data_IF_073337572754
#
_entry.id   IF_073337572754
#
_cell.length_a   1.000
_cell.length_b   1.000
_cell.length_c   1.000
_cell.angle_alpha   90.00
_cell.angle_beta   90.00
_cell.angle_gamma   90.00
#
_symmetry.space_group_name_H-M   'P 1'
#
loop_
_entity.id
_entity.type
_entity.pdbx_description
1 polymer ?
#
# COMPACT_ATOMS: atom_id res chain seq x y z
N UNK A 1 1.25 -3.07 17.08
CA UNK A 1 1.23 -1.95 16.75
C UNK A 1 2.99 -1.33 16.64
N UNK A 2 3.88 -2.08 16.23
CA UNK A 2 5.07 -1.15 16.78
C UNK A 2 5.55 -0.37 15.88
N UNK A 3 5.07 1.18 16.22
CA UNK A 3 5.49 2.40 14.81
C UNK A 3 7.13 2.35 15.27
N UNK A 4 7.61 2.15 14.16
CA UNK A 4 8.96 2.28 14.33
C UNK A 4 9.42 4.33 13.97
N UNK A 5 9.93 4.68 15.16
CA UNK A 5 9.87 5.81 15.72
C UNK A 5 11.61 5.97 14.82
N UNK A 6 11.37 6.83 13.86
CA UNK A 6 12.86 7.33 12.80
C UNK A 6 12.37 8.64 13.55
N UNK A 7 13.87 9.43 14.11
CA UNK A 7 13.93 10.80 14.19
C UNK A 7 14.44 11.46 12.97
N UNK A 8 12.91 11.78 12.70
CA UNK A 8 12.98 13.37 11.34
C UNK A 8 11.43 13.69 11.03
N UNK A 9 11.52 15.08 11.85
CA UNK A 9 10.40 16.11 11.94
C UNK A 9 9.19 16.06 11.07
N UNK A 10 8.63 15.39 10.14
CA UNK A 10 8.21 15.47 8.86
C UNK A 10 7.19 14.54 8.27
N UNK A 11 6.77 13.43 9.00
CA UNK A 11 6.22 12.39 8.01
C UNK A 11 4.64 11.56 9.28
N UNK A 12 5.04 12.38 10.13
CA UNK A 12 3.91 11.90 10.93
C UNK A 12 2.68 13.10 11.86
N UNK A 13 2.80 13.72 10.89
CA UNK A 13 1.62 15.00 10.82
C UNK A 13 0.77 14.58 9.49
N UNK A 14 -1.08 14.10 10.12
CA UNK A 14 -2.11 13.52 9.36
C UNK A 14 -2.62 14.67 8.25
N UNK A 15 -2.27 15.71 8.20
CA UNK A 15 -2.61 16.90 7.84
C UNK A 15 -4.01 17.14 8.22
N UNK A 16 -4.59 16.69 8.92
CA UNK A 16 -6.31 16.99 9.62
C UNK A 16 -6.45 18.42 9.75
N UNK A 17 -7.99 19.15 10.01
CA UNK A 17 -8.32 20.16 10.47
C UNK A 17 -8.12 19.90 12.02
N UNK A 18 -7.21 20.96 12.50
CA UNK A 18 -6.95 21.14 14.23
C UNK A 18 -8.43 20.81 15.06
N UNK A 19 -9.46 20.56 14.28
CA UNK A 19 -9.99 20.30 15.12
C UNK A 19 -11.03 18.92 14.82
N UNK A 20 -10.01 17.92 14.39
CA UNK A 20 -10.90 16.54 13.55
C UNK A 20 -9.55 15.61 13.68
N UNK A 21 -9.49 14.85 14.91
CA UNK A 21 -8.21 14.28 15.16
C UNK A 21 -8.31 12.76 14.84
N UNK A 22 -9.80 12.06 14.29
CA UNK A 22 -10.02 11.00 14.59
C UNK A 22 -10.33 10.22 13.50
N UNK A 23 -8.96 9.58 13.16
CA UNK A 23 -9.47 8.48 11.89
C UNK A 23 -10.14 7.01 11.60
N UNK A 24 -10.84 6.54 11.08
CA UNK A 24 -11.45 5.29 10.64
C UNK A 24 -11.24 4.86 9.75
N UNK A 25 -11.43 3.44 9.94
CA UNK A 25 -10.41 2.80 8.91
C UNK A 25 -12.28 2.01 8.45
N UNK A 26 -12.15 2.11 6.80
CA UNK A 26 -13.83 2.09 6.36
C UNK A 26 -12.72 0.89 5.26
N UNK A 27 -12.75 -0.22 6.44
CA UNK A 27 -12.19 -1.63 5.80
C UNK A 27 -13.04 -2.49 4.74
N UNK A 28 -12.76 -2.84 3.23
CA UNK A 28 -13.65 -3.28 2.59
C UNK A 28 -14.33 -2.33 2.23
N UNK A 29 -14.61 -1.49 2.32
CA UNK A 29 -15.96 -0.31 1.45
C UNK A 29 -15.58 0.45 0.02
N UNK A 30 -16.46 0.48 -0.74
CA UNK A 30 -16.27 0.74 -1.80
C UNK A 30 -15.88 2.39 -2.00
N UNK A 31 -15.49 2.67 -2.93
CA UNK A 31 -14.79 4.21 -2.93
C UNK A 31 -16.04 5.15 -3.02
N UNK A 32 -17.16 4.73 -3.74
CA UNK A 32 -18.23 5.16 -3.64
C UNK A 32 -19.10 5.27 -2.31
N UNK A 33 -18.90 4.57 -1.35
CA UNK A 33 -19.82 4.56 -0.08
C UNK A 33 -18.92 5.52 0.68
N UNK A 34 -17.85 5.49 0.73
CA UNK A 34 -16.65 6.15 1.15
C UNK A 34 -16.69 7.34 0.97
N UNK A 35 -17.40 8.34 -0.30
CA UNK A 35 -17.14 9.53 -0.44
C UNK A 35 -18.22 9.90 0.18
N UNK A 36 -19.53 9.10 -0.14
CA UNK A 36 -20.78 9.57 0.80
C UNK A 36 -20.50 9.76 2.01
N UNK A 37 -19.79 8.63 3.01
CA UNK A 37 -19.80 8.82 4.11
C UNK A 37 -19.11 10.10 4.64
N UNK A 38 -18.27 10.40 3.88
CA UNK A 38 -17.09 11.83 4.56
C UNK A 38 -18.09 12.89 4.48
N UNK A 39 -19.36 12.77 3.54
CA UNK A 39 -20.07 14.21 3.12
C UNK A 39 -21.25 14.19 4.32
N UNK A 40 -21.82 12.94 4.76
CA UNK A 40 -23.48 12.73 5.17
C UNK A 40 -22.88 12.51 6.43
N UNK A 41 -22.04 11.90 7.45
CA UNK A 41 -21.13 11.61 8.34
C UNK A 41 -20.21 12.47 8.98
N UNK A 42 -18.65 11.39 8.36
CA UNK A 42 -17.81 12.02 9.06
C UNK A 42 -17.39 13.19 9.34
N UNK A 43 -17.59 14.19 8.25
CA UNK A 43 -17.34 15.90 8.51
C UNK A 43 -18.10 16.41 9.91
N UNK A 44 -19.26 15.87 10.27
CA UNK A 44 -19.62 16.27 11.19
C UNK A 44 -19.79 15.80 12.61
N UNK A 45 -18.97 14.68 12.29
CA UNK A 45 -18.39 13.93 14.17
C UNK A 45 -17.03 14.05 14.39
N UNK A 46 -16.57 15.06 13.78
CA UNK A 46 -14.98 15.10 14.28
C UNK A 46 -13.75 14.36 13.75
N UNK A 47 -13.95 13.54 12.51
CA UNK A 47 -12.96 12.41 12.12
C UNK A 47 -12.56 13.29 11.07
N UNK A 48 -11.22 13.01 10.78
CA UNK A 48 -10.01 13.84 10.23
C UNK A 48 -9.50 13.32 8.97
N UNK A 49 -9.57 11.70 9.57
CA UNK A 49 -9.29 10.46 8.10
C UNK A 49 -9.56 9.28 7.86
N UNK A 50 -9.76 8.88 6.37
CA UNK A 50 -10.52 7.58 6.73
C UNK A 50 -9.00 7.19 5.62
N UNK A 51 -8.67 5.98 7.04
CA UNK A 51 -7.99 4.86 6.15
C UNK A 51 -8.72 4.10 5.43
N UNK A 52 -8.25 3.78 3.89
CA UNK A 52 -9.16 2.75 3.35
C UNK A 52 -8.13 1.67 2.96
N UNK A 53 -8.65 0.36 2.52
CA UNK A 53 -8.02 -1.07 1.73
C UNK A 53 -7.35 -0.51 0.73
N UNK A 54 -6.15 -1.22 0.24
CA UNK A 54 -5.55 -1.42 -0.54
C UNK A 54 -5.83 -0.94 -2.06
N UNK A 55 -6.11 -0.10 -2.80
CA UNK A 55 -6.43 0.74 -3.81
C UNK A 55 -5.72 0.14 -5.20
N UNK A 56 -4.72 -0.26 -4.89
CA UNK A 56 -4.03 -1.12 -6.34
C UNK A 56 -4.43 -2.08 -6.83
N UNK A 57 -4.49 -2.96 -8.12
CA UNK A 57 -4.59 -3.85 -8.74
C UNK A 57 -4.40 -5.26 -7.67
N UNK A 58 -4.84 -5.96 -7.33
CA UNK A 58 -4.78 -7.44 -6.72
C UNK A 58 -5.31 -8.21 -7.50
N UNK A 59 -4.86 -9.65 -7.09
CA UNK A 59 -5.06 -11.09 -7.40
C UNK A 59 -6.68 -11.05 -7.24
N UNK A 60 -7.48 -11.66 -7.92
CA UNK A 60 -9.13 -12.31 -7.92
C UNK A 60 -8.51 -13.55 -7.64
N UNK A 61 -9.49 -14.00 -6.71
CA UNK A 61 -9.40 -15.41 -6.19
C UNK A 61 -10.15 -15.79 -5.15
N UNK A 62 -11.51 -16.53 -6.04
CA UNK A 62 -12.56 -17.06 -4.36
C UNK A 62 -11.86 -18.46 -3.71
N UNK A 63 -12.28 -18.31 -2.95
CA UNK A 63 -12.57 -18.98 -1.65
C UNK A 63 -13.67 -19.82 -0.98
N UNK A 64 -13.83 -20.99 -0.60
CA UNK A 64 -15.90 -21.12 -0.38
C UNK A 64 -16.46 -20.83 -0.80
N UNK A 65 -16.56 -20.47 -2.50
CA UNK A 65 -17.73 -19.17 -2.96
C UNK A 65 -17.56 -17.99 -2.87
N UNK A 66 -16.12 -17.15 -2.09
CA UNK A 66 -16.56 -15.83 -1.97
C UNK A 66 -15.09 -15.37 -2.16
N UNK A 67 -14.81 -14.04 -2.28
CA UNK A 67 -13.51 -13.31 -2.48
C UNK A 67 -13.00 -12.79 -1.09
N UNK A 68 -11.98 -13.32 -0.57
CA UNK A 68 -11.24 -13.27 0.68
C UNK A 68 -11.07 -12.16 0.69
N UNK A 69 -11.35 -11.30 2.02
CA UNK A 69 -10.55 -9.61 1.71
C UNK A 69 -8.83 -9.91 1.62
N UNK A 70 -8.13 -10.73 1.75
CA UNK A 70 -6.51 -10.74 2.05
C UNK A 70 -6.38 -10.80 0.41
N UNK A 71 -7.01 -11.03 -0.24
CA UNK A 71 -6.88 -10.85 -2.09
C UNK A 71 -6.05 -10.04 -2.29
N UNK A 72 -6.77 -8.70 -1.33
CA UNK A 72 -6.07 -7.42 -1.97
C UNK A 72 -4.59 -6.67 -1.53
N UNK A 73 -4.63 -7.79 -0.40
CA UNK A 73 -2.94 -7.76 -0.22
C UNK A 73 -2.01 -8.85 -0.68
N UNK A 74 -2.04 -8.58 -2.11
CA UNK A 74 -1.75 -9.81 -2.72
C UNK A 74 -1.06 -8.78 -4.22
N UNK A 75 -0.49 -7.80 -4.55
CA UNK A 75 -0.37 -7.07 -5.47
C UNK A 75 -0.18 -7.69 -7.19
N UNK A 76 -0.86 -7.40 -8.02
CA UNK A 76 -0.57 -7.74 -9.35
C UNK A 76 -0.08 -6.58 -9.77
N UNK A 77 -0.72 -5.27 -10.25
CA UNK A 77 -0.16 -3.96 -10.69
C UNK A 77 -0.42 -2.88 -9.73
N UNK A 78 0.24 -2.21 -10.21
CA UNK A 78 -0.18 -0.57 -9.54
C UNK A 78 -1.49 -0.15 -10.05
N UNK A 79 -2.32 -0.93 -10.91
CA UNK A 79 -2.99 0.38 -11.41
C UNK A 79 -4.01 0.59 -10.59
N UNK A 80 -4.99 1.30 -10.59
CA UNK A 80 -5.68 2.04 -9.26
C UNK A 80 -7.59 1.12 -9.80
N UNK A 81 -7.45 -0.20 -9.84
CA UNK A 81 -8.87 -1.00 -9.69
C UNK A 81 -8.61 -2.20 -9.23
N UNK A 82 -9.48 -2.02 -8.46
CA UNK A 82 -9.30 -2.77 -6.56
C UNK A 82 -11.05 -3.20 -6.67
N UNK A 83 -11.40 -4.39 -5.56
CA UNK A 83 -12.65 -4.52 -5.00
C UNK A 83 -13.36 -3.50 -5.19
N UNK A 84 -12.67 -1.93 -4.59
CA UNK A 84 -13.53 -1.22 -4.09
C UNK A 84 -13.98 0.05 -5.26
N UNK A 85 -13.45 -0.58 -6.79
CA UNK A 85 -13.77 0.24 -7.92
C UNK A 85 -12.95 0.28 -8.80
N UNK A 86 -12.26 1.46 -9.65
CA UNK A 86 -11.89 1.92 -10.42
C UNK A 86 -11.37 3.40 -10.40
N UNK A 87 -10.21 3.97 -10.88
CA UNK A 87 -9.71 4.53 -10.90
C UNK A 87 -10.35 6.08 -10.97
N UNK A 88 -11.79 6.20 -11.94
CA UNK A 88 -12.32 7.42 -11.30
C UNK A 88 -13.06 7.62 -10.38
N UNK A 89 -13.65 6.57 -10.01
CA UNK A 89 -14.45 6.40 -8.66
C UNK A 89 -13.20 6.32 -7.45
N UNK A 90 -11.92 6.26 -7.70
CA UNK A 90 -11.07 6.50 -6.61
C UNK A 90 -10.78 8.77 -6.56
N UNK A 91 -10.62 8.85 -7.80
CA UNK A 91 -9.98 10.26 -8.17
C UNK A 91 -11.67 11.05 -7.22
N UNK A 92 -12.72 10.45 -7.79
CA UNK A 92 -14.06 11.29 -6.80
C UNK A 92 -13.88 11.17 -6.00
N UNK A 93 -13.82 10.00 -5.16
CA UNK A 93 -13.66 9.84 -3.87
C UNK A 93 -12.68 10.46 -2.87
N UNK A 94 -11.68 10.61 -3.15
CA UNK A 94 -10.54 11.94 -2.89
C UNK A 94 -10.91 12.81 -2.86
N UNK A 95 -11.40 13.38 -3.64
CA UNK A 95 -11.76 14.89 -4.12
C UNK A 95 -13.47 15.40 -3.10
N UNK A 96 -13.80 14.14 -3.02
CA UNK A 96 -15.05 14.50 -2.56
C UNK A 96 -14.82 14.80 -0.71
N UNK A 97 -14.25 13.97 -0.39
CA UNK A 97 -13.52 13.51 1.36
C UNK A 97 -12.52 14.60 1.34
N UNK A 98 -11.67 15.25 0.62
CA UNK A 98 -10.82 16.39 0.82
C UNK A 98 -11.64 17.87 0.56
N UNK A 99 -12.43 18.22 0.15
CA UNK A 99 -13.15 19.23 -0.15
C UNK A 99 -14.16 19.23 1.40
N UNK A 100 -14.65 18.24 1.72
CA UNK A 100 -15.25 18.46 3.37
C UNK A 100 -14.30 18.17 4.56
N UNK A 101 -12.70 18.16 4.04
CA UNK A 101 -11.91 18.67 5.29
C UNK A 101 -12.03 17.06 5.94
N UNK A 102 -11.91 15.59 5.44
CA UNK A 102 -11.68 14.31 5.66
C UNK A 102 -10.62 13.85 4.64
N UNK A 103 -9.45 13.45 5.04
CA UNK A 103 -8.30 13.19 4.42
C UNK A 103 -8.12 11.50 4.03
N UNK A 104 -8.09 11.47 2.95
CA UNK A 104 -7.43 9.87 2.78
C UNK A 104 -6.06 9.44 3.09
N UNK A 105 -6.06 8.01 3.34
CA UNK A 105 -5.19 7.51 3.89
C UNK A 105 -4.81 6.26 3.18
N UNK A 106 -4.81 6.03 2.59
CA UNK A 106 -4.10 4.74 1.69
C UNK A 106 -3.57 3.87 2.10
N UNK A 107 -3.71 2.40 2.26
CA UNK A 107 -2.98 0.99 2.97
C UNK A 107 -2.16 1.04 1.61
N UNK A 108 -0.98 0.82 1.68
CA UNK A 108 -0.11 0.65 0.58
C UNK A 108 0.71 -0.35 0.76
N UNK A 109 0.56 -1.88 -0.32
CA UNK A 109 1.62 -3.43 -0.28
C UNK A 109 2.46 -2.66 -1.05
N UNK A 110 4.32 -2.68 -0.32
CA UNK A 110 5.19 -2.19 -1.02
C UNK A 110 6.02 -3.29 -0.70
N UNK A 111 5.60 -4.38 0.47
CA UNK A 111 6.95 -5.44 0.68
C UNK A 111 6.84 -6.25 -0.59
N UNK A 112 5.83 -6.74 -1.23
CA UNK A 112 6.01 -7.90 -1.92
C UNK A 112 4.37 -8.36 -3.03
N UNK A 113 4.84 -8.86 -3.70
CA UNK A 113 3.41 -9.01 -4.59
C UNK A 113 2.36 -10.13 -4.58
N UNK A 114 1.97 -11.29 -5.33
CA UNK A 114 1.50 -12.24 -5.11
C UNK A 114 2.37 -13.27 -4.51
N UNK A 115 1.21 -14.35 -4.37
CA UNK A 115 2.10 -15.69 -3.61
C UNK A 115 2.88 -16.42 -4.73
N UNK A 116 3.97 -17.08 -4.47
CA UNK A 116 4.01 -17.93 -5.17
C UNK A 116 3.56 -19.14 -5.93
N UNK A 117 3.89 -19.87 -6.95
CA UNK A 117 2.65 -20.21 -7.71
C UNK A 117 1.31 -19.70 -8.15
N UNK A 118 1.50 -18.69 -7.77
CA UNK A 118 0.12 -18.12 -8.64
C UNK A 118 0.67 -17.27 -9.71
N UNK A 119 -0.61 -17.66 -11.12
CA UNK A 119 -0.53 -16.89 -11.61
C UNK A 119 -1.64 -16.66 -12.78
N UNK A 120 -1.94 -15.83 -13.41
CA UNK A 120 -3.34 -15.34 -13.80
C UNK A 120 -3.24 -16.62 -15.15
N UNK A 121 -4.79 -16.81 -15.33
CA UNK A 121 -5.69 -18.13 -16.15
C UNK A 121 -5.20 -19.21 -15.64
N UNK A 122 -4.33 -19.72 -14.10
CA UNK A 122 -4.54 -20.65 -13.80
C UNK A 122 -5.42 -20.75 -12.77
N UNK A 123 -6.37 -21.75 -12.36
CA UNK A 123 -7.46 -22.24 -11.28
C UNK A 123 -8.56 -20.93 -11.35
N UNK A 124 -8.68 -20.21 -12.99
CA UNK A 124 -9.48 -19.03 -12.69
C UNK A 124 -9.11 -18.05 -12.07
N UNK A 125 -7.84 -17.69 -11.95
CA UNK A 125 -7.58 -16.58 -11.18
C UNK A 125 -7.00 -15.29 -12.32
N UNK A 126 -7.01 -14.08 -11.97
CA UNK A 126 -7.01 -13.29 -12.69
C UNK A 126 -6.58 -11.79 -11.57
N UNK A 127 -5.93 -10.49 -12.16
CA UNK A 127 -6.00 -9.33 -12.06
C UNK A 127 -7.05 -8.80 -11.96
N UNK A 128 -7.54 -7.85 -10.54
CA UNK A 128 -8.89 -7.19 -10.51
C UNK A 128 -8.99 -5.72 -11.64
N UNK A 129 -8.01 -5.69 -12.34
CA UNK A 129 -7.18 -4.33 -13.89
C UNK A 129 -7.27 -5.14 -14.70
N UNK A 130 -7.22 -6.60 -15.07
CA UNK A 130 -6.70 -7.64 -16.11
C UNK A 130 -4.97 -7.73 -16.59
N UNK A 131 -4.42 -7.29 -15.66
CA UNK A 131 -3.17 -7.12 -16.15
C UNK A 131 -2.68 -8.59 -15.79
N UNK A 132 -1.70 -9.12 -16.60
CA UNK A 132 -0.77 -10.43 -16.50
C UNK A 132 -0.07 -10.33 -15.20
N UNK A 133 -0.13 -11.39 -14.70
CA UNK A 133 1.15 -11.58 -13.46
C UNK A 133 1.68 -13.52 -13.53
N UNK A 134 2.79 -13.49 -13.10
CA UNK A 134 3.39 -15.08 -13.22
C UNK A 134 4.42 -15.26 -12.38
N UNK A 135 3.47 -15.70 -10.87
CA UNK A 135 4.07 -15.69 -9.68
C UNK A 135 5.26 -17.06 -9.97
N UNK A 136 4.92 -17.72 -10.59
CA UNK A 136 5.85 -19.32 -10.59
C UNK A 136 7.19 -19.33 -10.25
N UNK A 137 7.55 -20.12 -9.34
CA UNK A 137 8.68 -19.61 -8.70
C UNK A 137 9.79 -19.79 -9.65
N UNK A 138 11.05 -19.07 -9.53
CA UNK A 138 12.00 -18.81 -10.62
C UNK A 138 11.25 -17.90 -12.20
N UNK A 139 9.88 -17.81 -12.16
CA UNK A 139 9.97 -17.14 -13.30
C UNK A 139 9.43 -15.65 -13.23
N UNK A 140 8.87 -15.26 -12.01
CA UNK A 140 8.20 -13.99 -11.44
C UNK A 140 8.22 -12.96 -12.21
N UNK A 141 7.07 -13.18 -12.86
CA UNK A 141 6.75 -11.99 -14.22
C UNK A 141 5.73 -11.03 -14.10
N UNK A 142 5.50 -9.46 -13.89
CA UNK A 142 4.48 -8.86 -13.43
C UNK A 142 4.77 -7.92 -14.70
N UNK A 143 4.73 -7.81 -16.04
CA UNK A 143 4.90 -7.24 -17.46
C UNK A 143 4.49 -5.69 -16.86
N UNK A 144 3.18 -5.83 -16.36
CA UNK A 144 2.12 -4.85 -16.10
C UNK A 144 3.17 -3.31 -15.21
N UNK A 145 4.07 -3.73 -14.49
CA UNK A 145 4.56 -3.06 -13.75
C UNK A 145 5.99 -2.97 -14.04
N UNK A 146 6.81 -3.66 -14.69
CA UNK A 146 8.12 -4.08 -15.44
C UNK A 146 9.23 -4.86 -14.06
N UNK A 147 7.96 -5.72 -13.71
CA UNK A 147 8.84 -6.48 -12.90
C UNK A 147 9.39 -7.44 -13.19
N UNK A 148 10.22 -8.59 -12.80
CA UNK A 148 10.73 -9.81 -13.25
C UNK A 148 11.54 -10.56 -12.16
N UNK A 149 11.99 -11.47 -12.54
CA UNK A 149 12.36 -12.23 -10.72
C UNK A 149 14.08 -11.78 -10.14
N UNK A 150 14.24 -10.70 -10.96
CA UNK A 150 15.59 -10.00 -10.78
C UNK A 150 15.23 -8.59 -9.82
N UNK A 151 13.84 -8.79 -9.78
CA UNK A 151 13.47 -7.55 -9.11
C UNK A 151 12.76 -8.39 -7.60
N UNK A 152 13.32 -9.40 -7.05
CA UNK A 152 12.71 -9.81 -6.17
C UNK A 152 13.69 -10.58 -4.49
N UNK A 153 13.81 -10.52 -3.92
CA UNK A 153 15.01 -11.12 -2.70
C UNK A 153 14.81 -12.61 -2.64
N UNK A 154 14.74 -13.39 -4.00
CA UNK A 154 14.95 -14.13 -3.83
C UNK A 154 16.86 -14.92 -4.27
N UNK A 155 17.46 -14.21 -4.54
CA UNK A 155 19.04 -14.20 -4.75
C UNK A 155 19.52 -13.73 -2.89
N UNK A 156 18.50 -13.21 -2.39
CA UNK A 156 19.30 -13.14 -0.70
C UNK A 156 18.38 -14.33 0.32
N UNK A 157 17.11 -14.41 0.04
CA UNK A 157 16.74 -15.58 0.48
C UNK A 157 15.83 -16.14 -0.22
N UNK A 158 15.89 -17.51 -0.02
CA UNK A 158 14.71 -18.21 -1.37
C UNK A 158 13.94 -19.35 -0.35
N UNK A 159 13.16 -18.87 0.90
CA UNK A 159 12.61 -19.23 1.63
C UNK A 159 11.32 -18.43 1.55
N UNK A 160 10.69 -18.94 2.61
CA UNK A 160 9.14 -18.36 3.64
C UNK A 160 10.33 -18.26 5.38
N UNK A 161 9.56 -17.03 5.42
CA UNK A 161 10.33 -16.80 7.23
C UNK A 161 9.53 -17.85 8.06
N UNK A 162 10.55 -18.39 8.49
CA UNK A 162 9.95 -19.47 9.78
C UNK A 162 9.16 -18.63 10.76
N UNK A 163 8.72 -19.27 12.27
CA UNK A 163 8.26 -18.59 13.56
C UNK A 163 9.75 -18.48 14.32
N UNK A 164 10.30 -18.89 14.20
CA UNK A 164 11.77 -18.85 14.72
C UNK A 164 12.51 -17.43 14.61
N UNK A 165 12.66 -17.12 13.14
CA UNK A 165 12.97 -15.99 12.51
C UNK A 165 12.24 -14.25 12.96
N UNK A 166 11.14 -15.00 13.95
CA UNK A 166 10.84 -13.51 14.98
C UNK A 166 11.14 -13.76 16.65
N UNK A 167 12.06 -14.34 16.92
CA UNK A 167 12.95 -14.80 18.34
C UNK A 167 13.94 -13.63 18.61
N UNK A 168 13.54 -13.54 19.82
CA UNK A 168 14.19 -12.01 20.29
C UNK A 168 15.90 -11.98 20.02
N UNK A 169 16.07 -10.30 19.58
CA UNK A 169 17.36 -9.38 19.52
C UNK A 169 17.68 -9.68 18.14
N UNK A 170 17.76 -8.55 17.30
CA UNK A 170 18.70 -7.05 16.98
C UNK A 170 20.17 -8.08 16.83
N UNK A 171 20.28 -9.25 16.30
CA UNK A 171 21.54 -9.88 15.16
C UNK A 171 20.98 -9.60 13.76
N UNK A 172 22.08 -9.26 13.17
CA UNK A 172 21.64 -8.96 11.69
C UNK A 172 21.07 -10.57 11.08
N UNK A 173 21.20 -11.45 11.57
CA UNK A 173 20.76 -12.41 10.90
C UNK A 173 18.77 -12.98 10.93
N UNK A 174 18.77 -12.58 12.02
CA UNK A 174 17.03 -12.49 12.31
C UNK A 174 16.42 -11.51 11.78
N UNK A 175 16.85 -10.18 11.28
CA UNK A 175 16.85 -9.39 10.92
C UNK A 175 16.66 -9.49 9.23
N UNK A 176 17.65 -9.81 9.33
CA UNK A 176 17.57 -10.48 7.30
C UNK A 176 16.88 -11.13 7.16
N UNK A 177 16.72 -12.48 7.60
CA UNK A 177 15.36 -13.51 7.27
C UNK A 177 13.90 -12.38 7.48
N UNK A 178 13.28 -12.08 8.59
CA UNK A 178 12.21 -11.30 8.27
C UNK A 178 12.28 -10.11 7.38
N UNK A 179 13.17 -9.68 6.90
CA UNK A 179 13.09 -8.66 6.16
C UNK A 179 13.16 -9.08 4.31
N UNK A 180 14.11 -10.24 4.33
CA UNK A 180 14.92 -10.23 2.79
C UNK A 180 13.84 -11.82 2.45
N UNK A 181 13.39 -12.81 3.32
CA UNK A 181 12.91 -14.15 3.16
C UNK A 181 11.06 -13.77 2.95
N UNK A 182 10.55 -14.67 2.28
CA UNK A 182 9.31 -14.47 1.97
C UNK A 182 7.77 -14.47 2.59
N UNK A 183 7.58 -13.42 2.77
CA UNK A 183 6.25 -13.66 4.13
C UNK A 183 5.10 -14.37 4.25
N UNK A 184 4.90 -15.36 4.35
CA UNK A 184 4.08 -16.39 3.94
C UNK A 184 3.98 -16.97 2.91
N UNK A 185 4.87 -16.90 2.07
CA UNK A 185 5.04 -17.12 0.46
C UNK A 185 4.66 -16.16 -0.34
N UNK A 186 4.65 -15.31 -0.18
CA UNK A 186 4.24 -13.92 -0.59
C UNK A 186 5.22 -13.41 -1.59
N UNK A 187 5.97 -13.28 -2.27
CA UNK A 187 6.70 -12.65 -3.34
C UNK A 187 7.58 -11.55 -2.75
N UNK A 188 8.59 -11.66 -1.82
CA UNK A 188 9.48 -9.96 -1.81
C UNK A 188 10.22 -9.17 -2.56
N UNK A 189 9.47 -8.33 -2.25
CA UNK A 189 10.64 -7.32 -3.54
C UNK A 189 11.84 -6.80 -3.09
N UNK A 190 12.78 -6.82 -3.83
CA UNK A 190 14.05 -6.15 -3.39
C UNK A 190 14.16 -4.46 -3.72
N UNK A 191 13.31 -4.09 -2.75
CA UNK A 191 13.16 -2.76 -2.06
C UNK A 191 15.17 -1.66 -2.40
N UNK A 192 15.84 -2.50 -2.31
CA UNK A 192 17.32 -2.23 -2.45
C UNK A 192 17.68 -1.91 -3.89
N UNK A 193 17.27 -2.36 -5.20
CA UNK A 193 17.46 -2.73 -6.19
C UNK A 193 16.54 -0.71 -6.89
N UNK A 194 16.95 -0.04 -7.09
CA UNK A 194 16.55 1.10 -7.55
C UNK A 194 15.55 1.07 -8.57
N UNK A 195 15.42 0.28 -9.48
CA UNK A 195 14.32 -0.03 -10.55
C UNK A 195 12.92 -0.61 -9.05
N UNK A 196 13.42 -0.96 -8.28
CA UNK A 196 11.97 -1.63 -7.39
C UNK A 196 11.44 -0.05 -7.13
N UNK A 197 12.98 0.79 -5.96
CA UNK A 197 12.22 1.58 -5.56
C UNK A 197 11.65 2.88 -6.63
N UNK A 198 12.20 2.96 -7.41
CA UNK A 198 11.56 3.80 -8.90
C UNK A 198 10.14 3.48 -9.28
N UNK A 199 9.77 2.08 -9.41
CA UNK A 199 8.10 2.24 -9.08
C UNK A 199 7.62 2.64 -8.04
N UNK A 200 7.86 1.77 -6.88
CA UNK A 200 7.23 2.11 -5.57
C UNK A 200 6.64 3.78 -5.54
N UNK A 201 7.96 4.94 -5.69
CA UNK A 201 7.67 5.98 -5.69
C UNK A 201 6.83 6.37 -6.84
N UNK A 202 7.04 6.09 -8.14
CA UNK A 202 5.80 6.15 -8.94
C UNK A 202 4.42 5.85 -8.75
N UNK A 203 4.33 4.72 -8.01
CA UNK A 203 2.74 4.51 -7.83
C UNK A 203 2.78 5.66 -6.13
N UNK A 204 3.44 5.60 -5.27
CA UNK A 204 2.94 6.78 -4.33
C UNK A 204 2.77 8.25 -4.84
N UNK A 205 3.43 8.70 -5.41
CA UNK A 205 3.42 10.14 -6.47
C UNK A 205 2.09 10.12 -7.37
N UNK A 206 1.37 8.76 -8.05
CA UNK A 206 0.46 8.84 -8.28
C UNK A 206 -0.61 8.94 -7.25
N UNK A 207 -0.89 8.60 -6.29
CA UNK A 207 -1.53 8.59 -5.18
C UNK A 207 -1.70 10.60 -4.49
N UNK A 208 -0.61 10.62 -3.98
CA UNK A 208 -0.45 12.38 -3.73
C UNK A 208 -0.69 13.16 -5.06
N UNK A 209 -0.44 12.93 -6.12
CA UNK A 209 -1.08 13.78 -7.28
C UNK A 209 -2.87 13.72 -7.57
N UNK A 210 -3.33 12.53 -7.13
CA UNK A 210 -4.56 12.54 -6.79
C UNK A 210 -5.18 13.24 -5.68
N UNK A 211 -4.32 13.24 -4.62
CA UNK A 211 -4.66 14.00 -3.14
C UNK A 211 -4.79 13.11 -1.95
N UNK A 212 -3.94 12.11 -1.98
CA UNK A 212 -3.96 11.22 -0.74
C UNK A 212 -3.19 12.19 0.16
N UNK A 213 -3.57 11.81 1.34
CA UNK A 213 -2.30 12.81 2.12
C UNK A 213 -2.08 12.04 3.20
N UNK A 214 -1.88 10.52 3.14
CA UNK A 214 -0.82 9.54 3.16
C UNK A 214 -0.73 8.42 3.06
N UNK A 215 -0.26 7.27 3.63
CA UNK A 215 -0.10 6.09 3.82
C UNK A 215 0.09 5.75 5.23
N UNK A 216 -0.65 3.83 5.20
CA UNK A 216 -0.56 2.89 5.75
C UNK A 216 0.41 2.24 5.04
N UNK A 217 1.64 2.16 5.62
CA UNK A 217 2.68 0.95 4.98
C UNK A 217 2.30 -0.47 5.37
N UNK A 218 1.88 -1.37 4.54
CA UNK A 218 1.79 -2.88 5.32
C UNK A 218 2.65 -3.54 5.21
N UNK A 219 3.31 -4.22 5.98
CA UNK A 219 4.38 -5.16 5.94
C UNK A 219 5.54 -4.48 6.61
N UNK A 220 5.45 -3.07 7.41
CA UNK A 220 7.05 -2.59 7.29
C UNK A 220 7.44 -3.06 8.31
N UNK A 221 7.69 -4.15 9.10
CA UNK A 221 8.21 -4.78 10.06
C UNK A 221 9.59 -6.16 9.02
N UNK A 222 8.83 -6.33 7.67
CA UNK A 222 9.62 -6.85 6.52
C UNK A 222 10.48 -6.28 5.41
N UNK A 223 10.17 -4.81 5.55
CA UNK A 223 11.22 -4.11 4.80
C UNK A 223 12.19 -3.20 5.94
N UNK A 224 13.34 -3.21 5.28
CA UNK A 224 14.83 -2.36 5.86
C UNK A 224 14.16 -0.94 5.82
N UNK A 225 14.61 -0.65 7.38
CA UNK A 225 14.12 1.11 7.39
C UNK A 225 14.87 2.22 7.06
N UNK A 226 16.02 1.39 6.31
CA UNK A 226 16.84 2.61 4.89
C UNK A 226 16.09 2.37 3.62
N UNK A 227 15.92 1.41 3.30
CA UNK A 227 14.61 0.96 1.67
C UNK A 227 13.71 2.09 2.16
N UNK A 228 12.98 1.96 3.20
CA UNK A 228 11.66 2.73 3.34
C UNK A 228 12.00 4.36 3.53
N UNK A 229 12.81 4.96 4.28
CA UNK A 229 13.45 6.24 4.41
C UNK A 229 13.54 6.66 2.46
N UNK A 230 14.56 5.45 2.18
CA UNK A 230 14.69 6.30 0.31
C UNK A 230 13.36 6.21 0.00
N UNK A 231 12.21 5.79 -0.14
CA UNK A 231 11.04 5.55 -0.76
C UNK A 231 10.16 6.54 -0.51
N UNK A 232 10.38 7.07 1.15
CA UNK A 232 9.79 8.02 1.64
C UNK A 232 10.47 9.28 1.13
N UNK A 233 11.53 9.90 1.00
CA UNK A 233 12.20 10.67 0.87
C UNK A 233 12.15 11.01 -0.87
N UNK A 234 11.84 9.72 -1.99
CA UNK A 234 11.57 9.88 -3.04
C UNK A 234 10.17 10.73 -3.51
N UNK A 235 9.11 10.63 -2.39
CA UNK A 235 7.98 11.09 -2.74
C UNK A 235 8.03 12.62 -2.47
N UNK A 236 6.83 13.04 -3.48
CA UNK A 236 6.24 14.57 -2.99
C UNK A 236 5.65 15.00 -1.92
N UNK A 237 5.99 16.38 -1.72
CA UNK A 237 5.48 16.86 -0.94
C UNK A 237 3.58 16.35 -1.07
N UNK A 238 2.97 16.82 -0.29
CA UNK A 238 1.32 16.49 -0.41
C UNK A 238 0.99 17.88 -1.61
N UNK A 239 -0.21 17.67 -2.20
CA UNK A 239 -0.44 18.75 -2.98
C UNK A 239 -1.10 19.98 -2.08
N UNK A 240 -1.20 21.22 -2.42
CA UNK A 240 -1.30 22.37 -1.50
C UNK A 240 -2.84 22.64 -0.96
N UNK A 241 -3.86 21.70 -1.80
CA UNK A 241 -5.08 22.08 -1.17
C UNK A 241 -5.15 20.34 0.03
N UNK A 242 -4.37 20.26 0.04
CA UNK A 242 -4.57 18.78 1.23
C UNK A 242 -3.47 19.41 2.08
N UNK A 243 -2.44 19.88 2.00
CA UNK A 243 -1.47 20.24 2.75
C UNK A 243 -2.16 21.76 3.70
N UNK A 244 -1.89 21.29 4.91
CA UNK A 244 -2.28 22.57 5.71
C UNK A 244 -1.02 23.57 5.64
N UNK A 245 -0.78 24.44 4.80
CA UNK A 245 -0.41 25.89 5.01
C UNK A 245 -1.17 26.92 5.20
N UNK A 246 -0.93 27.49 6.79
CA UNK A 246 -1.59 27.96 7.62
C UNK A 246 -1.26 29.51 5.88
N UNK A 247 -2.65 30.17 5.13
CA UNK A 247 -2.86 30.94 4.81
C UNK A 247 -4.00 32.04 5.22
N UNK A 248 -3.58 32.61 6.77
CA UNK A 248 -4.31 33.45 6.86
C UNK A 248 -4.27 35.30 6.05
N UNK A 249 -4.49 35.10 5.14
CA UNK A 249 -5.38 36.41 4.90
C UNK A 249 -5.78 36.91 5.68
N UNK A 250 -5.51 38.23 5.74
CA UNK A 250 -5.67 39.06 7.00
C UNK A 250 -7.24 39.64 6.74
#
# INVERSE_FOLDING_TARGET
MSCIILPLFSYDEPNTLWNRQTMVHLFEWKWTDIAEECENFLQYYGYGAVQISPPNEHIMMNKDNDMPWWVRYQPVSYKLISRSGNEDQFKDMVKRCNRVGVRIIADVVMNHMVGVGQRAGAYGRGGSGGSFFDGTDGVENFSSVSYSKSDFNDYKCHADIAGSDYGNNANNYFAIQVRNCRLVGLLDLDQSNPHVRGKLIGYLNHLIDLGVAGFRFDASKHMWPADLEEIQEGTKNLREDVSFFFWTSE
#
